data_IF_052887271547
#
_entry.id   IF_052887271547
#
_cell.length_a   1.000
_cell.length_b   1.000
_cell.length_c   1.000
_cell.angle_alpha   90.00
_cell.angle_beta   90.00
_cell.angle_gamma   90.00
#
_symmetry.space_group_name_H-M   'P 1'
#
loop_
_entity.id
_entity.type
_entity.pdbx_description
1 polymer ?
#
# COMPACT_ATOMS: atom_id res chain seq x y z
N UNK A 1 8.40 -2.55 28.95
CA UNK A 1 8.98 -2.82 27.93
C UNK A 1 9.39 -4.55 28.61
N UNK A 2 10.59 -4.19 29.54
CA UNK A 2 11.22 -5.33 29.79
C UNK A 2 10.33 -6.44 30.69
N UNK A 3 8.66 -6.33 30.40
CA UNK A 3 8.35 -7.67 31.48
C UNK A 3 7.88 -8.06 30.09
N UNK A 4 7.13 -7.65 28.93
CA UNK A 4 6.75 -8.40 28.18
C UNK A 4 7.78 -9.90 27.26
N UNK A 5 8.81 -9.89 28.08
CA UNK A 5 9.91 -11.12 27.27
C UNK A 5 10.41 -10.98 28.44
N UNK A 6 9.81 -11.49 29.32
CA UNK A 6 10.67 -11.66 30.39
C UNK A 6 10.87 -13.64 30.40
N UNK A 7 9.88 -13.59 29.82
CA UNK A 7 9.87 -15.15 29.66
C UNK A 7 10.28 -15.97 27.81
N UNK A 8 10.88 -15.15 27.04
CA UNK A 8 12.23 -15.42 26.28
C UNK A 8 13.52 -15.62 26.50
N UNK A 9 14.37 -16.22 26.13
CA UNK A 9 15.62 -16.04 26.66
C UNK A 9 16.43 -14.87 25.96
N UNK A 10 17.32 -13.99 26.50
CA UNK A 10 17.67 -12.90 25.84
C UNK A 10 19.57 -13.01 25.72
N UNK A 11 20.11 -12.52 24.85
CA UNK A 11 21.00 -12.51 24.84
C UNK A 11 21.74 -11.64 25.53
N UNK A 12 23.00 -12.79 26.41
CA UNK A 12 23.87 -11.88 27.42
C UNK A 12 24.21 -10.60 26.91
N UNK A 13 24.54 -9.43 27.59
CA UNK A 13 25.02 -8.64 27.35
C UNK A 13 26.57 -8.65 27.22
N UNK A 14 26.94 -7.85 25.99
CA UNK A 14 28.47 -7.32 26.02
C UNK A 14 28.88 -8.76 24.90
N UNK A 15 27.76 -9.55 24.49
CA UNK A 15 28.30 -10.42 23.08
C UNK A 15 28.68 -9.45 21.65
N UNK A 16 29.24 -9.85 20.95
CA UNK A 16 29.72 -9.55 19.48
C UNK A 16 28.48 -9.87 19.06
N UNK A 17 28.37 -9.02 17.29
CA UNK A 17 27.42 -9.56 16.78
C UNK A 17 27.47 -10.92 15.88
N UNK A 18 28.34 -11.56 16.09
CA UNK A 18 28.41 -12.86 15.31
C UNK A 18 28.04 -13.85 16.90
N UNK A 19 28.65 -13.83 18.17
CA UNK A 19 27.87 -14.23 19.02
C UNK A 19 26.37 -13.94 19.68
N UNK A 20 25.98 -12.85 19.19
CA UNK A 20 24.88 -12.50 19.30
C UNK A 20 23.83 -13.33 18.51
N UNK A 21 23.98 -13.33 17.07
CA UNK A 21 23.55 -14.39 16.03
C UNK A 21 23.76 -15.76 16.39
N UNK A 22 24.87 -15.99 16.63
CA UNK A 22 25.14 -17.75 17.01
C UNK A 22 23.74 -18.03 18.55
N UNK A 23 23.62 -16.81 19.04
CA UNK A 23 22.98 -17.23 20.51
C UNK A 23 21.36 -17.26 20.22
N UNK A 24 20.96 -16.16 18.71
CA UNK A 24 19.77 -16.42 18.33
C UNK A 24 19.38 -17.44 17.74
N UNK A 25 20.30 -18.16 17.22
CA UNK A 25 20.13 -19.01 16.11
C UNK A 25 19.47 -20.44 17.57
N UNK A 26 20.97 -20.45 18.36
CA UNK A 26 19.97 -21.36 19.17
C UNK A 26 19.23 -21.86 20.11
N UNK A 27 18.75 -20.13 20.40
CA UNK A 27 17.76 -20.29 21.19
C UNK A 27 16.35 -20.13 20.44
N UNK A 28 16.30 -19.99 19.01
CA UNK A 28 15.17 -20.51 18.23
C UNK A 28 15.10 -22.29 17.70
N UNK A 29 16.34 -23.12 18.10
CA UNK A 29 16.02 -24.52 18.11
C UNK A 29 16.07 -24.99 19.66
N UNK A 30 15.99 -24.16 20.56
CA UNK A 30 16.07 -24.74 21.86
C UNK A 30 14.63 -24.46 22.55
N UNK A 31 13.40 -24.00 21.40
CA UNK A 31 12.11 -23.18 21.64
C UNK A 31 11.69 -24.28 21.37
N UNK A 32 10.17 -24.59 22.58
CA UNK A 32 9.30 -25.66 22.34
C UNK A 32 8.78 -24.89 21.39
N UNK A 33 8.52 -26.42 20.01
CA UNK A 33 7.55 -26.13 18.81
C UNK A 33 8.66 -25.52 17.65
N UNK A 34 9.90 -25.26 17.97
CA UNK A 34 11.05 -25.33 17.16
C UNK A 34 11.62 -24.18 16.57
N UNK A 35 11.74 -23.49 15.65
CA UNK A 35 12.77 -21.96 14.83
C UNK A 35 11.04 -21.55 14.33
N UNK A 36 9.89 -22.39 13.70
CA UNK A 36 8.91 -21.72 13.30
C UNK A 36 7.88 -21.18 14.55
N UNK A 37 7.88 -21.79 16.17
CA UNK A 37 7.13 -21.14 16.91
C UNK A 37 7.87 -20.46 17.56
N UNK A 38 9.13 -20.33 17.59
CA UNK A 38 9.28 -19.19 17.79
C UNK A 38 9.87 -17.88 17.22
N UNK A 39 9.95 -17.88 16.23
CA UNK A 39 9.83 -16.98 15.07
C UNK A 39 7.89 -16.24 15.22
N UNK A 40 7.09 -17.02 15.12
CA UNK A 40 5.84 -16.79 15.29
C UNK A 40 5.51 -15.82 16.62
N UNK A 41 5.62 -16.30 17.61
CA UNK A 41 6.10 -16.47 19.29
C UNK A 41 6.21 -14.19 18.73
N UNK A 42 7.86 -14.36 18.69
CA UNK A 42 8.78 -13.65 18.64
C UNK A 42 7.50 -12.31 17.58
N UNK A 43 7.44 -12.47 16.22
CA UNK A 43 6.76 -11.98 15.48
C UNK A 43 5.71 -11.27 16.50
N UNK A 44 4.29 -11.76 16.77
CA UNK A 44 2.98 -11.61 17.70
C UNK A 44 3.88 -10.81 18.59
N UNK A 45 4.26 -10.94 19.15
CA UNK A 45 5.00 -9.84 20.84
C UNK A 45 5.29 -8.76 20.26
N UNK A 46 6.11 -8.61 18.99
CA UNK A 46 6.45 -7.52 18.50
C UNK A 46 5.20 -6.92 18.29
N UNK A 47 4.50 -6.90 17.20
CA UNK A 47 3.29 -6.68 17.29
C UNK A 47 2.46 -6.13 18.09
N UNK A 48 2.14 -7.25 19.47
CA UNK A 48 1.33 -6.37 20.53
C UNK A 48 1.92 -5.31 21.08
N UNK A 49 3.29 -4.77 21.30
CA UNK A 49 3.94 -3.80 21.75
C UNK A 49 4.26 -2.92 20.16
N UNK A 50 3.90 -2.90 19.75
CA UNK A 50 3.47 -2.45 18.24
C UNK A 50 1.87 -1.28 18.63
N UNK A 51 1.25 -2.35 18.76
CA UNK A 51 -0.55 -1.81 18.93
C UNK A 51 -0.51 -1.11 20.34
N UNK A 52 0.37 -1.83 21.39
CA UNK A 52 0.00 -0.71 22.60
C UNK A 52 1.14 0.74 22.77
N UNK A 53 1.49 0.58 22.38
CA UNK A 53 2.60 1.96 22.37
C UNK A 53 1.93 2.89 21.10
N UNK A 54 0.81 1.94 20.52
CA UNK A 54 -0.03 3.38 19.88
C UNK A 54 -1.40 3.12 20.43
N UNK A 55 -1.63 2.36 21.03
CA UNK A 55 -2.90 2.63 22.11
C UNK A 55 -1.99 3.62 23.36
N UNK A 56 -1.35 3.60 23.47
CA UNK A 56 -0.39 4.63 24.89
C UNK A 56 -0.33 6.04 23.88
N UNK A 57 0.36 5.95 22.90
CA UNK A 57 0.41 7.65 21.80
C UNK A 57 -1.35 8.27 21.83
N UNK A 58 -1.58 7.50 21.70
CA UNK A 58 -3.01 8.09 20.76
C UNK A 58 -4.47 7.48 21.36
N UNK A 59 -4.56 6.25 22.33
CA UNK A 59 -5.60 5.66 22.42
C UNK A 59 -6.33 5.67 23.58
N UNK A 60 -7.01 4.57 24.36
CA UNK A 60 -7.80 4.54 25.72
C UNK A 60 -6.41 4.29 26.92
N UNK A 61 -5.05 3.92 25.98
CA UNK A 61 -3.92 3.68 27.41
C UNK A 61 -3.06 4.79 27.58
N UNK A 62 -3.99 6.22 27.56
CA UNK A 62 -3.30 7.81 27.61
C UNK A 62 -3.04 7.56 29.51
N UNK A 63 -4.06 6.92 29.84
CA UNK A 63 -3.63 6.62 31.65
C UNK A 63 -2.60 5.75 32.47
N UNK A 64 -1.42 6.45 33.03
CA UNK A 64 -0.40 5.58 33.38
C UNK A 64 -0.85 4.38 33.74
N UNK A 65 -1.75 3.98 34.72
CA UNK A 65 -2.43 2.77 35.73
C UNK A 65 -2.92 2.21 34.48
N UNK A 66 -4.07 2.11 33.77
CA UNK A 66 -4.53 1.50 32.65
C UNK A 66 -2.80 0.74 31.51
N UNK A 67 -2.60 1.91 31.48
CA UNK A 67 -1.19 1.34 30.62
C UNK A 67 -0.36 0.48 31.28
N UNK A 68 -0.11 0.60 32.85
CA UNK A 68 0.84 -0.26 33.73
C UNK A 68 0.13 -1.56 33.31
N UNK A 69 -1.06 -1.83 33.95
CA UNK A 69 -1.79 -2.72 34.05
C UNK A 69 -2.09 -3.84 32.64
N UNK A 70 -2.31 -2.88 31.34
CA UNK A 70 -2.04 -3.98 29.98
C UNK A 70 -0.92 -4.46 30.05
N UNK A 71 0.84 -3.75 30.61
CA UNK A 71 1.57 -4.10 30.46
C UNK A 71 1.63 -5.45 31.01
N UNK A 72 1.34 -5.35 32.32
CA UNK A 72 1.40 -6.21 33.82
C UNK A 72 0.88 -7.99 32.88
N UNK A 73 -0.37 -7.16 32.00
CA UNK A 73 -1.31 -8.52 31.34
C UNK A 73 -0.60 -9.18 30.21
N UNK A 74 0.24 -8.44 29.84
CA UNK A 74 0.77 -8.75 28.57
C UNK A 74 2.45 -9.33 29.05
N UNK A 75 2.88 -9.20 30.54
CA UNK A 75 3.98 -10.11 31.11
C UNK A 75 3.47 -11.83 30.93
N UNK A 76 2.57 -12.33 30.50
CA UNK A 76 1.91 -13.30 30.81
C UNK A 76 1.05 -13.90 29.71
N UNK A 77 1.29 -15.30 29.45
CA UNK A 77 0.95 -15.97 28.13
C UNK A 77 -0.30 -15.86 28.04
N UNK A 78 -1.15 -16.48 28.91
CA UNK A 78 -2.77 -16.08 28.95
C UNK A 78 -3.35 -14.73 28.84
N UNK A 79 -2.60 -13.82 29.42
CA UNK A 79 -2.91 -12.17 29.10
C UNK A 79 -2.75 -11.93 27.81
N UNK A 80 -1.20 -12.21 26.94
CA UNK A 80 -0.87 -11.91 25.84
C UNK A 80 -2.59 -12.66 24.57
N UNK A 81 -2.34 -14.14 25.03
CA UNK A 81 -3.71 -14.42 24.20
C UNK A 81 -5.34 -13.56 24.67
N UNK A 82 -5.57 -13.27 25.70
CA UNK A 82 -6.62 -12.64 26.32
C UNK A 82 -6.61 -11.39 25.04
N UNK A 83 -5.56 -10.66 25.07
CA UNK A 83 -4.87 -9.35 24.48
C UNK A 83 -5.13 -9.46 22.83
N UNK A 84 -4.44 -10.74 22.16
CA UNK A 84 -5.11 -11.42 21.22
C UNK A 84 -6.52 -11.50 20.19
N UNK A 85 -7.41 -12.27 21.47
CA UNK A 85 -8.45 -12.42 21.47
C UNK A 85 -9.59 -11.14 21.59
N UNK A 86 -8.89 -10.09 22.08
CA UNK A 86 -9.88 -8.79 22.09
C UNK A 86 -9.53 -8.14 21.14
N UNK A 87 -8.12 -8.08 20.17
CA UNK A 87 -7.68 -7.34 19.18
C UNK A 87 -8.12 -8.26 17.91
N UNK A 88 -8.54 -9.38 17.55
CA UNK A 88 -9.59 -9.92 16.49
C UNK A 88 -10.84 -9.41 16.85
N UNK A 89 -11.56 -10.03 18.05
CA UNK A 89 -12.81 -9.53 17.91
C UNK A 89 -12.73 -8.17 17.97
N UNK A 90 -12.16 -7.09 18.10
CA UNK A 90 -12.47 -5.61 18.13
C UNK A 90 -12.35 -5.75 16.25
N UNK A 91 -11.05 -6.31 15.65
CA UNK A 91 -11.57 -6.50 14.16
C UNK A 91 -12.69 -6.81 13.24
N UNK A 92 -13.41 -7.89 14.34
CA UNK A 92 -14.88 -8.27 14.09
C UNK A 92 -15.93 -7.98 14.22
N UNK A 93 -15.74 -6.82 15.23
CA UNK A 93 -16.35 -5.83 15.46
C UNK A 93 -15.93 -4.32 14.48
N UNK A 94 -16.61 -4.55 13.60
CA UNK A 94 -16.11 -3.63 12.29
C UNK A 94 -16.10 -2.07 12.58
N UNK A 95 -17.10 -2.11 13.36
CA UNK A 95 -18.23 -0.57 13.87
C UNK A 95 -17.39 -0.02 14.86
N UNK A 96 -17.31 -0.06 16.10
CA UNK A 96 -16.63 0.76 17.23
C UNK A 96 -15.07 1.02 17.65
N UNK A 97 -14.51 -0.14 16.90
CA UNK A 97 -13.38 0.11 16.84
C UNK A 97 -12.71 1.27 15.55
N UNK A 98 -13.24 0.70 14.69
CA UNK A 98 -13.04 1.66 13.51
C UNK A 98 -13.65 3.19 14.10
N UNK A 99 -14.68 3.13 14.06
CA UNK A 99 -14.86 4.87 15.22
C UNK A 99 -13.96 5.17 16.21
N UNK A 100 -13.38 4.83 16.68
CA UNK A 100 -12.70 5.31 17.89
C UNK A 100 -11.30 5.43 16.92
N UNK A 101 -10.65 4.59 16.47
CA UNK A 101 -9.17 4.61 15.84
C UNK A 101 -9.51 6.44 14.80
N UNK A 102 -10.96 6.34 13.89
CA UNK A 102 -11.25 6.94 13.10
C UNK A 102 -11.24 8.38 13.91
N UNK A 103 -11.73 8.72 15.09
CA UNK A 103 -12.16 9.73 16.13
C UNK A 103 -10.72 10.40 16.66
N UNK A 104 -9.74 9.21 16.90
CA UNK A 104 -8.21 10.03 17.40
C UNK A 104 -7.14 10.41 16.36
N UNK A 105 -7.92 9.91 14.79
CA UNK A 105 -7.05 10.56 13.87
C UNK A 105 -6.87 12.09 13.42
N UNK A 106 -5.64 12.68 13.63
CA UNK A 106 -6.53 14.09 12.95
C UNK A 106 -7.11 14.02 11.76
N UNK A 107 -8.29 14.95 11.50
CA UNK A 107 -8.32 15.31 10.02
C UNK A 107 -7.23 15.02 9.41
N UNK A 108 -7.69 13.96 8.29
CA UNK A 108 -6.96 13.93 7.24
C UNK A 108 -6.84 15.28 6.67
N UNK A 109 -5.56 15.64 6.58
CA UNK A 109 -5.48 16.60 5.06
C UNK A 109 -5.52 15.89 4.04
N UNK A 110 -6.36 16.65 3.08
CA UNK A 110 -6.05 16.17 1.59
C UNK A 110 -4.30 16.26 1.05
N UNK A 111 -3.64 15.14 0.54
CA UNK A 111 -2.51 15.39 0.57
C UNK A 111 -1.91 15.61 -0.98
N UNK A 112 -0.96 16.40 -1.03
CA UNK A 112 -0.47 17.10 -1.90
C UNK A 112 -0.30 16.23 -3.84
N UNK A 113 -1.26 16.23 -4.59
CA UNK A 113 -0.94 15.90 -5.48
C UNK A 113 0.56 15.31 -5.85
N UNK A 114 0.96 14.30 -6.24
CA UNK A 114 2.47 13.68 -6.54
C UNK A 114 3.69 14.17 -7.45
N UNK A 115 2.57 14.42 -8.69
CA UNK A 115 3.00 14.87 -9.85
C UNK A 115 2.36 15.81 -10.75
N UNK A 116 2.45 16.24 -11.77
CA UNK A 116 1.77 17.28 -11.99
C UNK A 116 2.60 16.70 -13.69
N UNK A 117 1.52 16.67 -14.63
CA UNK A 117 1.97 16.32 -16.14
C UNK A 117 1.89 17.97 -16.75
N UNK A 118 3.15 17.89 -17.94
CA UNK A 118 3.32 19.38 -18.53
C UNK A 118 2.25 18.93 -19.82
N UNK A 119 1.39 20.34 -20.05
CA UNK A 119 0.30 20.07 -21.10
C UNK A 119 1.14 19.06 -22.73
N UNK A 120 2.64 19.65 -22.59
CA UNK A 120 3.22 18.91 -24.15
C UNK A 120 3.11 17.84 -23.75
N UNK A 121 3.29 17.00 -22.67
CA UNK A 121 2.94 15.37 -22.48
C UNK A 121 1.65 14.97 -22.56
N UNK A 122 0.41 15.41 -21.75
CA UNK A 122 -0.98 14.86 -22.41
C UNK A 122 -0.97 14.87 -24.01
N UNK A 123 -0.47 16.23 -24.77
CA UNK A 123 -0.85 16.69 -25.84
C UNK A 123 0.04 15.19 -26.47
N UNK A 124 0.81 14.47 -26.54
CA UNK A 124 2.22 13.38 -26.69
C UNK A 124 0.36 12.04 -26.85
N UNK A 125 0.70 11.73 -25.37
CA UNK A 125 -0.16 10.58 -25.39
C UNK A 125 -1.56 10.82 -26.13
N UNK A 126 -2.16 12.07 -25.99
CA UNK A 126 -3.71 11.96 -26.92
C UNK A 126 -3.23 11.14 -28.54
N UNK A 127 -2.14 12.39 -29.05
CA UNK A 127 -2.10 11.80 -30.41
C UNK A 127 -1.21 10.37 -30.31
N UNK A 128 -1.16 9.85 -29.81
CA UNK A 128 -0.38 8.08 -29.64
C UNK A 128 1.04 7.98 -30.03
N UNK A 129 1.82 9.42 -29.52
CA UNK A 129 2.93 9.04 -30.33
C UNK A 129 4.07 8.37 -28.54
N UNK A 130 4.23 7.10 -28.99
CA UNK A 130 5.16 6.65 -27.99
C UNK A 130 6.50 7.15 -27.72
N UNK A 131 7.01 7.32 -26.50
CA UNK A 131 8.14 7.99 -26.37
C UNK A 131 9.06 6.59 -26.28
N UNK A 132 8.97 6.00 -25.94
CA UNK A 132 9.87 4.56 -25.96
C UNK A 132 10.63 4.40 -24.53
N UNK A 133 11.27 3.03 -24.29
CA UNK A 133 11.82 2.94 -23.28
C UNK A 133 13.05 4.13 -22.80
N UNK A 134 12.92 4.82 -21.90
CA UNK A 134 14.01 5.65 -20.71
C UNK A 134 14.37 5.59 -19.33
N UNK A 135 14.54 5.79 -18.80
CA UNK A 135 15.48 5.15 -17.21
C UNK A 135 14.25 4.65 -16.68
N UNK A 136 13.29 4.68 -16.55
CA UNK A 136 12.22 4.43 -15.03
C UNK A 136 12.11 2.86 -16.06
N UNK A 137 11.25 2.83 -17.19
CA UNK A 137 11.06 1.75 -17.84
C UNK A 137 12.57 0.92 -17.29
N UNK A 138 13.78 1.37 -17.93
CA UNK A 138 14.92 0.35 -17.51
C UNK A 138 15.18 -0.14 -15.94
N UNK A 139 15.00 0.64 -15.25
CA UNK A 139 14.72 0.47 -13.84
C UNK A 139 14.05 -0.40 -13.58
N UNK A 140 12.78 -0.37 -13.58
CA UNK A 140 11.49 -1.64 -13.16
C UNK A 140 11.86 -2.67 -14.07
N UNK A 141 12.16 -2.75 -15.72
CA UNK A 141 12.07 -3.65 -16.26
C UNK A 141 13.51 -4.08 -15.81
N UNK A 142 14.38 -4.32 -14.96
CA UNK A 142 15.74 -4.58 -14.26
C UNK A 142 15.14 -5.01 -12.78
N UNK A 143 14.57 -4.86 -12.33
CA UNK A 143 14.20 -5.62 -10.80
C UNK A 143 14.01 -6.98 -11.23
N UNK A 144 14.60 -8.03 -9.79
CA UNK A 144 14.70 -8.99 -10.17
C UNK A 144 13.53 -10.30 -9.91
N UNK A 145 12.42 -8.94 -9.44
CA UNK A 145 10.44 -10.01 -9.57
C UNK A 145 10.23 -10.01 -10.73
N UNK A 146 10.52 -8.29 -11.63
CA UNK A 146 10.06 -8.59 -12.89
C UNK A 146 10.56 -9.01 -13.97
N UNK A 147 11.74 -9.73 -13.43
CA UNK A 147 12.77 -10.43 -14.29
C UNK A 147 11.82 -12.19 -14.21
N UNK A 148 11.89 -12.28 -13.05
CA UNK A 148 11.64 -13.99 -12.75
C UNK A 148 9.84 -14.20 -13.18
N UNK A 149 9.14 -12.63 -13.08
CA UNK A 149 7.79 -13.15 -13.73
C UNK A 149 7.90 -12.87 -15.57
N UNK A 150 8.95 -13.10 -15.92
CA UNK A 150 9.08 -12.64 -17.10
C UNK A 150 8.33 -11.72 -17.93
N UNK A 151 8.23 -10.62 -17.46
CA UNK A 151 7.20 -9.89 -18.03
C UNK A 151 7.29 -8.76 -19.13
N UNK A 152 8.47 -8.66 -19.46
CA UNK A 152 9.21 -7.89 -20.67
C UNK A 152 9.97 -8.89 -21.32
N UNK A 153 9.87 -10.34 -21.39
CA UNK A 153 10.79 -11.00 -21.88
C UNK A 153 10.84 -10.74 -23.23
N UNK A 154 9.70 -10.37 -24.11
CA UNK A 154 9.61 -10.12 -25.76
C UNK A 154 10.31 -8.81 -26.05
N UNK A 155 10.90 -8.22 -25.12
CA UNK A 155 11.69 -6.91 -25.05
C UNK A 155 10.58 -5.81 -24.63
N UNK A 156 11.09 -4.23 -25.07
CA UNK A 156 10.27 -3.45 -24.61
C UNK A 156 9.26 -2.80 -25.44
N UNK A 157 8.14 -2.78 -24.70
CA UNK A 157 6.35 -2.44 -25.53
C UNK A 157 7.04 -1.81 -26.61
N UNK A 158 5.64 -1.73 -27.79
CA UNK A 158 6.10 -0.88 -28.93
C UNK A 158 5.54 0.22 -28.70
N UNK A 159 4.59 0.78 -27.48
CA UNK A 159 3.47 1.69 -27.05
C UNK A 159 3.71 1.99 -25.76
N UNK A 160 5.06 2.64 -25.91
CA UNK A 160 5.14 2.76 -23.83
C UNK A 160 5.27 4.34 -24.34
N UNK A 161 5.12 4.84 -22.90
CA UNK A 161 5.22 6.74 -23.08
C UNK A 161 5.64 6.66 -21.44
N UNK A 162 6.77 7.18 -21.58
CA UNK A 162 7.60 7.37 -20.34
C UNK A 162 7.79 9.10 -19.79
N UNK A 163 7.33 9.05 -18.70
CA UNK A 163 6.96 10.45 -17.76
C UNK A 163 8.52 10.81 -16.69
N UNK A 164 7.87 11.54 -15.91
CA UNK A 164 9.59 11.76 -15.02
C UNK A 164 9.13 11.18 -13.86
N UNK A 165 7.54 10.92 -13.44
CA UNK A 165 6.93 10.21 -12.56
C UNK A 165 6.66 8.21 -12.93
N UNK A 166 6.87 7.94 -14.14
CA UNK A 166 6.79 6.61 -14.22
C UNK A 166 6.48 6.52 -15.94
N UNK A 167 6.01 5.26 -16.31
CA UNK A 167 5.59 5.07 -17.56
C UNK A 167 4.37 4.41 -17.53
N UNK A 168 3.29 4.16 -19.05
CA UNK A 168 2.31 3.99 -19.29
C UNK A 168 2.66 2.94 -20.53
N UNK A 169 2.28 1.47 -20.18
CA UNK A 169 1.90 0.43 -21.65
C UNK A 169 1.22 0.42 -22.09
N UNK A 170 0.89 0.66 -23.44
CA UNK A 170 -0.66 0.38 -24.11
C UNK A 170 -0.50 -1.16 -24.69
N UNK A 171 -1.22 -2.23 -24.49
CA UNK A 171 -1.25 -3.09 -25.38
C UNK A 171 -1.99 -3.62 -26.21
N UNK A 172 -2.21 -4.13 -26.84
CA UNK A 172 -3.32 -4.47 -28.12
C UNK A 172 -4.66 -5.07 -27.27
N UNK A 173 -5.54 -4.17 -27.13
CA UNK A 173 -6.75 -4.57 -26.46
C UNK A 173 -7.53 -2.95 -25.41
N UNK A 174 -7.24 -1.78 -25.72
CA UNK A 174 -7.35 -0.79 -25.22
C UNK A 174 -7.02 -0.95 -24.03
N UNK A 175 -6.13 -1.55 -23.63
CA UNK A 175 -5.11 -1.87 -22.27
C UNK A 175 -3.90 -0.71 -21.99
N UNK A 176 -4.24 0.11 -21.23
CA UNK A 176 -3.33 0.87 -20.31
C UNK A 176 -2.50 0.49 -18.78
N UNK A 177 -1.45 -0.08 -19.06
CA UNK A 177 -0.66 -0.79 -17.27
C UNK A 177 -0.20 0.85 -17.29
N UNK A 178 -0.16 1.09 -15.80
CA UNK A 178 0.28 2.43 -15.15
C UNK A 178 0.87 2.22 -14.51
N UNK A 179 2.57 2.78 -14.60
CA UNK A 179 3.66 2.34 -13.31
C UNK A 179 4.29 3.56 -12.90
N UNK A 180 3.86 3.34 -11.50
CA UNK A 180 4.42 4.29 -11.00
C UNK A 180 5.47 4.22 -10.57
N UNK A 181 6.87 5.04 -10.15
CA UNK A 181 7.67 4.99 -10.09
C UNK A 181 8.42 4.48 -8.47
N UNK A 182 7.54 5.83 -7.49
CA UNK A 182 7.67 5.66 -5.97
C UNK A 182 6.71 4.26 -5.53
N UNK A 183 5.51 3.87 -6.36
CA UNK A 183 4.87 2.53 -5.99
C UNK A 183 5.75 1.19 -5.88
N UNK A 184 6.48 0.90 -6.96
CA UNK A 184 7.31 0.17 -6.95
C UNK A 184 8.79 0.11 -6.29
N UNK A 185 9.30 1.41 -6.24
CA UNK A 185 10.23 1.23 -5.00
C UNK A 185 9.74 1.40 -3.49
N UNK A 186 8.49 1.69 -3.00
CA UNK A 186 8.11 1.50 -1.60
C UNK A 186 7.61 0.14 -1.67
N UNK A 187 7.30 -0.73 -2.69
CA UNK A 187 6.49 -1.58 -2.50
C UNK A 187 5.39 -1.78 -2.73
N UNK A 188 5.11 -2.98 -3.35
CA UNK A 188 3.60 -3.06 -3.99
C UNK A 188 2.32 -3.72 -3.23
N UNK A 189 2.99 -4.15 -1.96
CA UNK A 189 2.43 -4.67 -1.12
C UNK A 189 1.08 -3.68 -0.48
N UNK A 190 -0.49 -4.24 -0.82
CA UNK A 190 -1.18 -3.14 -0.39
C UNK A 190 -1.50 -1.90 -1.12
N UNK A 191 -0.46 -1.77 -1.61
CA UNK A 191 -0.83 -0.37 -2.87
C UNK A 191 -1.99 -0.74 -3.81
N UNK A 192 -2.37 -1.60 -4.16
CA UNK A 192 -3.55 -2.18 -5.10
C UNK A 192 -4.89 -2.11 -4.51
N UNK A 193 -5.01 -2.41 -3.15
CA UNK A 193 -6.33 -1.98 -2.35
C UNK A 193 -6.54 -0.80 -2.63
N UNK A 194 -5.64 0.29 -2.11
CA UNK A 194 -5.12 2.02 -1.71
C UNK A 194 -5.47 2.49 -3.15
N UNK A 195 -5.00 1.90 -4.25
CA UNK A 195 -5.39 2.38 -5.98
C UNK A 195 -7.10 2.45 -5.95
N UNK A 196 -7.86 1.28 -5.67
CA UNK A 196 -9.53 1.10 -5.51
C UNK A 196 -9.89 2.08 -4.70
N UNK A 197 -9.11 2.27 -3.47
CA UNK A 197 -10.11 3.41 -2.63
C UNK A 197 -10.01 4.73 -3.41
N UNK A 198 -8.97 4.84 -3.53
CA UNK A 198 -8.36 6.16 -4.52
C UNK A 198 -9.24 6.29 -5.83
N UNK A 199 -9.80 5.32 -6.62
CA UNK A 199 -10.61 5.30 -7.65
C UNK A 199 -12.14 5.39 -7.26
N UNK A 200 -12.38 5.21 -6.38
CA UNK A 200 -13.50 5.12 -5.64
C UNK A 200 -14.02 5.88 -5.10
N UNK A 201 -12.91 7.27 -4.60
CA UNK A 201 -13.01 8.59 -4.06
C UNK A 201 -12.75 9.21 -5.19
N UNK A 202 -12.52 9.29 -6.36
CA UNK A 202 -12.27 10.77 -7.18
C UNK A 202 -13.68 9.95 -8.34
N UNK A 203 -14.25 8.83 -8.81
CA UNK A 203 -15.51 8.37 -9.70
C UNK A 203 -16.84 8.42 -8.40
N UNK A 204 -16.29 8.20 -7.55
CA UNK A 204 -17.78 8.57 -6.74
C UNK A 204 -18.35 9.91 -6.25
N UNK A 205 -19.67 9.99 -6.33
CA UNK A 205 -20.30 11.53 -5.68
C UNK A 205 -19.45 11.12 -3.80
N UNK A 206 -18.84 11.57 -3.34
CA UNK A 206 -18.58 12.23 -1.84
C UNK A 206 -19.74 13.23 -1.45
N UNK A 207 -20.70 12.52 -0.26
CA UNK A 207 -20.74 13.43 0.64
C UNK A 207 -20.49 14.66 1.02
N UNK A 208 -20.53 15.33 1.03
CA UNK A 208 -19.94 16.56 1.17
C UNK A 208 -19.16 16.99 0.29
N UNK A 209 -18.85 16.74 -0.86
CA UNK A 209 -17.67 17.32 -1.72
C UNK A 209 -18.20 18.19 -2.78
N UNK A 210 -18.36 19.65 -2.68
CA UNK A 210 -19.08 20.02 -3.91
C UNK A 210 -18.52 20.32 -5.15
N UNK A 211 -17.23 19.54 -5.68
CA UNK A 211 -16.70 18.68 -7.03
C UNK A 211 -17.53 17.80 -7.51
N UNK A 212 -17.93 17.79 -8.34
CA UNK A 212 -18.38 16.62 -9.37
C UNK A 212 -17.69 16.06 -9.77
N UNK A 213 -17.40 14.58 -9.49
CA UNK A 213 -16.36 13.83 -9.84
C UNK A 213 -16.58 13.64 -11.45
N UNK A 214 -15.45 13.62 -11.96
CA UNK A 214 -15.52 13.39 -13.54
C UNK A 214 -16.32 11.94 -14.16
N UNK A 215 -16.83 12.73 -15.15
CA UNK A 215 -17.81 11.36 -15.80
C UNK A 215 -16.65 10.64 -16.69
N UNK A 216 -16.63 9.13 -16.09
CA UNK A 216 -16.18 7.97 -16.60
C UNK A 216 -16.38 7.57 -17.86
N UNK A 217 -15.33 7.62 -19.39
CA UNK A 217 -16.76 7.13 -20.13
C UNK A 217 -17.29 5.57 -20.04
N UNK A 218 -18.00 4.82 -20.47
CA UNK A 218 -18.98 3.95 -20.21
C UNK A 218 -18.25 2.72 -20.76
N UNK A 219 -17.14 2.87 -21.70
CA UNK A 219 -16.59 1.98 -22.07
C UNK A 219 -15.01 1.68 -21.29
N UNK A 220 -14.85 2.28 -20.06
CA UNK A 220 -13.28 2.90 -19.52
C UNK A 220 -13.92 1.82 -18.04
N UNK A 221 -12.93 0.91 -17.65
CA UNK A 221 -12.89 0.19 -16.51
C UNK A 221 -11.96 0.36 -16.12
N UNK A 222 -11.67 0.35 -14.95
CA UNK A 222 -10.67 -0.11 -13.74
C UNK A 222 -9.93 -1.35 -13.06
N UNK A 223 -8.99 -1.91 -13.45
CA UNK A 223 -8.62 -3.11 -12.80
C UNK A 223 -7.31 -3.15 -12.23
N UNK A 224 -6.89 -4.37 -10.91
CA UNK A 224 -6.32 -4.15 -10.48
C UNK A 224 -4.59 -4.23 -11.54
N UNK A 225 -3.88 -4.07 -11.66
CA UNK A 225 -2.45 -3.65 -12.00
C UNK A 225 -1.93 -5.16 -11.76
N UNK A 226 -2.41 -6.08 -11.26
CA UNK A 226 -1.94 -7.07 -10.35
C UNK A 226 -1.02 -8.14 -11.90
N UNK A 227 -1.98 -8.83 -12.71
CA UNK A 227 -1.41 -9.60 -13.52
C UNK A 227 -0.23 -8.65 -14.83
N UNK A 228 -0.27 -7.85 -14.51
CA UNK A 228 1.05 -6.73 -15.62
C UNK A 228 2.03 -5.55 -14.53
N UNK A 229 1.77 -6.58 -13.03
CA UNK A 229 2.63 -5.95 -12.22
C UNK A 229 3.05 -4.70 -12.70
N UNK A 230 1.39 -3.80 -12.27
CA UNK A 230 1.12 -2.57 -12.81
C UNK A 230 0.76 -1.75 -11.47
N UNK A 231 0.46 -0.27 -11.21
CA UNK A 231 0.02 0.23 -10.08
C UNK A 231 -1.20 0.01 -10.36
N UNK A 232 -2.27 0.08 -11.79
CA UNK A 232 -3.23 -0.17 -12.25
C UNK A 232 -3.01 -0.34 -13.31
N UNK A 233 -4.58 -0.99 -13.90
CA UNK A 233 -5.10 -1.55 -15.32
C UNK A 233 -5.85 -0.79 -15.51
N UNK A 234 -5.90 0.42 -16.88
CA UNK A 234 -7.51 0.53 -17.35
C UNK A 234 -7.94 0.01 -18.91
N UNK A 235 -8.97 -0.54 -18.88
CA UNK A 235 -9.26 -1.40 -20.24
C UNK A 235 -10.22 -0.30 -20.75
N UNK A 236 -10.10 -0.27 -22.17
CA UNK A 236 -10.85 0.41 -22.67
C UNK A 236 -11.98 -0.24 -23.53
N UNK A 237 -13.26 0.06 -24.40
CA UNK A 237 -14.26 -0.67 -25.48
C UNK A 237 -13.57 -1.17 -26.44
N UNK A 238 -13.92 -1.92 -27.10
CA UNK A 238 -14.16 -2.71 -28.24
C UNK A 238 -14.48 -2.29 -29.12
N UNK A 239 -13.67 -1.35 -29.53
CA UNK A 239 -14.37 -0.36 -30.56
C UNK A 239 -13.16 1.24 -31.09
N UNK A 240 -12.80 1.21 -32.45
CA UNK A 240 -12.09 2.03 -33.12
C UNK A 240 -12.39 3.90 -33.02
N UNK A 241 -13.73 4.06 -32.63
CA UNK A 241 -13.95 5.61 -32.34
C UNK A 241 -14.21 5.48 -30.66
N UNK A 242 -14.04 4.75 -30.03
CA UNK A 242 -14.19 4.70 -28.38
C UNK A 242 -12.16 4.88 -27.60
N UNK A 243 -11.66 4.00 -28.60
CA UNK A 243 -10.49 3.97 -27.98
C UNK A 243 -10.20 5.81 -28.22
N UNK A 244 -10.52 6.67 -29.11
CA UNK A 244 -10.03 8.08 -29.30
C UNK A 244 -10.31 8.95 -28.08
N UNK A 245 -11.86 8.97 -27.70
CA UNK A 245 -12.17 9.50 -26.77
C UNK A 245 -11.66 8.86 -25.57
N UNK A 246 -11.91 8.19 -25.17
CA UNK A 246 -11.13 6.95 -24.21
C UNK A 246 -9.88 7.31 -24.02
N UNK A 247 -8.61 7.65 -24.83
CA UNK A 247 -7.78 7.91 -24.64
C UNK A 247 -7.69 9.87 -24.07
N UNK A 248 -8.24 10.41 -24.98
CA UNK A 248 -8.42 11.66 -24.24
C UNK A 248 -8.37 11.99 -23.27
N UNK A 249 -9.91 11.33 -22.59
CA UNK A 249 -9.82 11.09 -21.65
C UNK A 249 -9.14 10.51 -20.34
N UNK A 250 -8.29 9.60 -21.06
CA UNK A 250 -7.39 8.49 -20.03
C UNK A 250 -6.14 9.90 -19.77
N UNK A 251 -5.93 10.30 -20.68
CA UNK A 251 -4.51 11.92 -21.05
C UNK A 251 -5.35 12.89 -20.35
N UNK A 252 -6.21 13.46 -20.51
CA UNK A 252 -6.52 14.72 -20.06
C UNK A 252 -7.00 14.60 -18.69
N UNK A 253 -7.89 13.74 -17.91
CA UNK A 253 -8.89 13.46 -16.81
C UNK A 253 -7.81 12.47 -15.82
N UNK A 254 -7.85 11.49 -16.44
CA UNK A 254 -7.24 10.39 -15.80
C UNK A 254 -5.51 10.87 -15.09
N UNK A 255 -4.39 10.86 -16.29
CA UNK A 255 -2.83 10.92 -15.83
C UNK A 255 -2.95 12.38 -15.45
N UNK A 256 -3.33 13.29 -15.79
CA UNK A 256 -3.30 14.75 -16.11
C UNK A 256 -3.56 15.24 -13.96
N UNK A 257 -4.72 14.70 -13.52
CA UNK A 257 -5.69 14.77 -12.68
C UNK A 257 -6.19 14.36 -11.73
N UNK A 258 -6.13 12.94 -12.21
CA UNK A 258 -6.43 11.61 -11.23
C UNK A 258 -5.58 11.34 -10.33
N UNK A 259 -5.05 10.91 -11.25
CA UNK A 259 -3.56 10.11 -10.55
C UNK A 259 -2.43 10.46 -9.64
N UNK A 260 -2.46 11.58 -10.05
CA UNK A 260 -1.25 12.70 -9.31
C UNK A 260 -1.70 12.78 -8.23
N UNK A 261 -3.08 12.75 -7.94
CA UNK A 261 -3.90 13.05 -6.26
C UNK A 261 -3.69 11.64 -5.45
N UNK A 262 -4.65 10.43 -6.67
CA UNK A 262 -4.47 9.22 -6.13
C UNK A 262 -3.28 8.65 -5.75
N UNK A 263 -2.08 8.42 -6.70
CA UNK A 263 -0.75 8.47 -5.86
C UNK A 263 -0.38 9.08 -4.63
N UNK A 264 -0.16 10.51 -4.26
CA UNK A 264 -0.50 10.91 -3.48
C UNK A 264 -0.88 10.56 -2.32
N UNK A 265 -2.26 10.23 -2.29
CA UNK A 265 -3.09 9.62 -1.05
C UNK A 265 -2.51 7.57 -0.96
N UNK A 266 -2.67 7.11 -2.09
CA UNK A 266 -1.54 5.88 -2.00
C UNK A 266 -0.55 5.47 -1.14
N UNK A 267 0.78 6.83 -1.60
CA UNK A 267 1.81 6.55 -1.29
C UNK A 267 1.57 7.21 0.67
N UNK A 268 1.00 8.26 0.79
CA UNK A 268 0.82 8.71 2.14
C UNK A 268 0.42 7.28 3.54
N UNK A 269 1.25 7.12 4.09
CA UNK A 269 0.56 5.60 4.73
C UNK A 269 -0.24 6.44 5.85
N UNK A 270 -0.49 7.27 6.52
CA UNK A 270 -1.33 7.95 7.32
C UNK A 270 -3.04 8.78 6.75
N UNK A 271 -2.66 8.28 5.29
CA UNK A 271 -4.13 8.66 4.81
C UNK A 271 -4.84 7.21 4.51
N UNK A 272 -6.44 7.62 5.13
CA UNK A 272 -7.31 6.64 5.56
C UNK A 272 -8.41 6.59 4.25
N UNK A 273 -8.74 5.61 3.64
CA UNK A 273 -9.78 5.76 2.69
C UNK A 273 -11.13 5.56 3.03
N UNK A 274 -11.93 5.93 2.90
CA UNK A 274 -13.64 6.25 3.82
C UNK A 274 -13.64 4.62 3.62
N UNK A 275 -14.29 3.95 4.71
CA UNK A 275 -14.78 2.89 4.91
C UNK A 275 -16.49 2.90 4.63
N UNK A 276 -17.19 3.31 4.32
CA UNK A 276 -18.97 3.87 3.88
C UNK A 276 -18.81 4.24 2.69
N UNK A 277 -18.75 3.32 1.34
CA UNK A 277 -18.77 3.69 -0.22
C UNK A 277 -19.76 3.15 -0.55
#
# INVERSE_FOLDING_TARGET
>A
MRALFSDIPRAPQGLSHEDTMAWIQKSMQDFPGGDLAYTIEHVTRNSMLDIVLRLREDGHLQDDTQFETTLLQLSHEAGRKEFMDWCINAQKSVDTTSRLLNRAKPSWSEPTPLFSMAPEQVRRFVIGEPTGAGPLFTEFAAREDVRQLELFANGTPDRLYEFDWGFVTEEPGPVWNVYLADVWRSGTVGSFDRFIGAWRLETAAVAGSKVRPPHVPAGLSLELGIAAFASLALHGGSGDPASAVERKWVSEVFLAHMLPAMSGRVLDPNYDFPSNW
#
